data_IF_445965393205
#
_entry.id   IF_445965393205
#
_cell.length_a   1.000
_cell.length_b   1.000
_cell.length_c   1.000
_cell.angle_alpha   90.00
_cell.angle_beta   90.00
_cell.angle_gamma   90.00
#
_symmetry.space_group_name_H-M   'P 1'
#
loop_
_entity.id
_entity.type
_entity.pdbx_description
1 polymer ?
#
# COMPACT_ATOMS: atom_id res chain seq x y z
N UNK A 1 8.12 -17.65 8.36
CA UNK A 1 6.77 -17.12 7.55
C UNK A 1 6.55 -18.29 6.43
N UNK A 2 5.66 -18.96 6.17
CA UNK A 2 4.73 -19.64 5.07
C UNK A 2 4.58 -18.70 4.37
N UNK A 3 3.98 -18.98 2.65
CA UNK A 3 3.67 -18.12 1.81
C UNK A 3 2.14 -17.64 2.12
N UNK A 4 1.34 -18.31 3.08
CA UNK A 4 -0.29 -17.88 3.92
C UNK A 4 0.33 -16.62 4.70
N UNK A 5 1.10 -17.07 5.62
CA UNK A 5 0.78 -15.98 6.53
C UNK A 5 2.15 -14.84 6.11
N UNK A 6 2.89 -14.76 5.21
CA UNK A 6 3.12 -13.73 4.49
C UNK A 6 2.13 -12.95 3.21
N UNK A 7 1.14 -13.86 3.33
CA UNK A 7 -0.44 -13.11 2.71
C UNK A 7 -0.87 -12.18 3.74
N UNK A 8 -1.21 -12.57 4.96
CA UNK A 8 -2.23 -12.06 6.12
C UNK A 8 -1.00 -11.20 6.54
N UNK A 9 0.18 -11.52 6.63
CA UNK A 9 1.23 -10.29 7.22
C UNK A 9 1.10 -8.81 6.22
N UNK A 10 0.63 -8.90 4.80
CA UNK A 10 0.70 -7.87 3.88
C UNK A 10 -0.75 -7.36 3.68
N UNK A 11 -1.85 -7.79 4.46
CA UNK A 11 -2.91 -7.65 4.10
C UNK A 11 -3.28 -6.62 5.92
N UNK A 12 -2.83 -7.37 6.91
CA UNK A 12 -2.51 -7.09 7.88
C UNK A 12 -2.13 -5.54 8.16
N UNK A 13 -0.53 -5.39 7.21
CA UNK A 13 -0.02 -3.80 7.26
C UNK A 13 -1.05 -2.56 6.28
N UNK A 14 -1.56 -3.75 5.32
CA UNK A 14 -2.40 -2.74 4.56
C UNK A 14 -3.39 -1.73 5.48
N UNK A 15 -4.42 -2.63 6.39
CA UNK A 15 -5.18 -2.13 7.29
C UNK A 15 -4.66 -1.00 8.30
N UNK A 16 -3.86 -1.26 8.35
CA UNK A 16 -2.80 0.04 9.92
C UNK A 16 -2.78 1.14 8.83
N UNK A 17 -2.64 1.29 7.56
CA UNK A 17 -2.40 2.22 6.37
C UNK A 17 -3.35 3.49 7.04
N UNK A 18 -3.26 4.72 7.54
CA UNK A 18 -4.14 5.61 7.79
C UNK A 18 -4.71 6.39 6.78
N UNK A 19 -6.45 6.49 7.03
CA UNK A 19 -6.96 7.24 6.20
C UNK A 19 -5.89 8.75 5.75
N UNK A 20 -6.06 9.08 4.31
CA UNK A 20 -5.26 9.91 3.52
C UNK A 20 -3.53 9.74 3.40
N UNK A 21 -3.01 8.67 3.93
CA UNK A 21 -1.76 7.66 3.73
C UNK A 21 -1.58 7.26 2.93
N UNK A 22 -0.53 6.95 2.57
CA UNK A 22 -0.28 5.52 1.21
C UNK A 22 1.29 5.37 1.63
N UNK A 23 1.07 3.85 1.17
CA UNK A 23 2.82 2.98 1.10
C UNK A 23 2.77 2.63 -0.49
N UNK A 24 3.99 2.76 -0.68
CA UNK A 24 4.26 2.13 -1.77
C UNK A 24 4.19 0.42 -2.45
N UNK A 25 4.50 -0.10 -2.71
CA UNK A 25 4.44 -1.84 -2.85
C UNK A 25 6.05 -2.17 -2.57
N UNK A 26 6.74 -1.55 -2.80
CA UNK A 26 8.55 -1.39 -1.81
C UNK A 26 8.19 -1.50 -0.61
N UNK A 27 7.60 -0.10 -0.31
CA UNK A 27 7.39 0.09 1.08
C UNK A 27 7.05 -1.16 2.15
N UNK A 28 5.89 -2.31 1.89
CA UNK A 28 4.82 -2.54 2.12
C UNK A 28 6.31 -4.07 2.45
N UNK A 29 6.64 -3.98 0.96
CA UNK A 29 7.86 -5.41 1.59
C UNK A 29 8.67 -4.77 2.33
N UNK A 30 9.51 -3.76 2.38
CA UNK A 30 10.90 -3.62 3.13
C UNK A 30 10.21 -3.61 4.60
N UNK A 31 8.90 -2.71 4.98
CA UNK A 31 8.74 -3.15 6.62
C UNK A 31 8.30 -4.03 6.98
N UNK A 32 7.95 -5.73 6.07
CA UNK A 32 8.16 -6.63 6.44
C UNK A 32 9.31 -7.98 6.28
N UNK A 33 10.59 -6.98 5.60
CA UNK A 33 11.67 -7.88 5.34
C UNK A 33 12.19 -8.24 6.41
N UNK A 34 12.14 -7.78 7.28
CA UNK A 34 12.69 -8.35 8.47
C UNK A 34 12.30 -9.88 8.81
N UNK A 35 11.06 -9.58 9.26
CA UNK A 35 10.19 -10.53 9.56
C UNK A 35 9.61 -11.77 8.71
N UNK A 36 9.95 -11.71 7.70
CA UNK A 36 9.39 -12.65 6.70
C UNK A 36 10.58 -13.08 5.84
N UNK A 37 11.85 -12.78 5.61
CA UNK A 37 13.10 -12.50 4.73
C UNK A 37 12.80 -12.30 2.97
N UNK A 38 11.67 -11.17 3.16
CA UNK A 38 11.25 -11.10 1.69
C UNK A 38 11.08 -9.86 1.48
N UNK A 39 12.21 -9.34 0.16
CA UNK A 39 11.73 -7.98 -0.02
C UNK A 39 11.42 -7.61 -1.39
N UNK A 40 10.03 -8.19 -2.00
CA UNK A 40 9.46 -8.19 -3.23
C UNK A 40 8.33 -7.13 -3.55
N UNK A 41 8.48 -5.90 -4.08
CA UNK A 41 6.80 -5.12 -4.50
C UNK A 41 6.74 -6.00 -5.30
N UNK A 42 7.05 -6.92 -5.99
CA UNK A 42 6.48 -7.06 -7.20
C UNK A 42 5.38 -8.53 -6.51
N UNK A 43 5.91 -8.94 -5.39
CA UNK A 43 4.88 -9.89 -4.76
C UNK A 43 4.10 -9.55 -3.90
N UNK A 44 4.28 -8.48 -3.22
CA UNK A 44 3.16 -7.41 -2.78
C UNK A 44 2.25 -7.02 -3.73
N UNK A 45 2.27 -6.52 -4.77
CA UNK A 45 1.48 -6.49 -6.13
C UNK A 45 0.27 -7.78 -6.13
N UNK A 46 1.36 -8.71 -6.50
CA UNK A 46 0.92 -10.16 -6.74
C UNK A 46 -0.26 -10.54 -6.17
N UNK A 47 0.08 -10.39 -4.56
CA UNK A 47 -0.81 -10.59 -3.21
C UNK A 47 -1.91 -9.51 -3.47
N UNK A 48 -2.04 -8.18 -3.50
CA UNK A 48 -2.86 -7.31 -3.59
C UNK A 48 -4.13 -7.39 -4.55
N UNK A 49 -3.76 -7.61 -5.88
CA UNK A 49 -4.12 -7.97 -7.06
C UNK A 49 -5.33 -9.22 -6.74
N UNK A 50 -5.00 -10.21 -5.70
CA UNK A 50 -5.28 -11.57 -5.64
C UNK A 50 -6.56 -11.97 -4.35
N UNK A 51 -5.20 -10.96 -3.26
CA UNK A 51 -6.38 -11.39 -2.11
C UNK A 51 -6.43 -9.66 -1.24
N UNK A 52 -6.56 -8.34 -2.00
CA UNK A 52 -6.12 -7.17 -1.50
C UNK A 52 -7.95 -6.69 -1.44
N UNK A 53 -9.00 -7.50 -1.49
CA UNK A 53 -10.38 -6.93 -2.11
C UNK A 53 -10.61 -6.21 -0.72
N UNK A 54 -10.69 -7.27 0.51
CA UNK A 54 -10.87 -6.72 1.70
C UNK A 54 -9.77 -5.88 2.31
N UNK A 55 -9.12 -5.18 2.25
CA UNK A 55 -8.34 -4.20 2.77
C UNK A 55 -8.54 -2.79 2.05
N UNK A 56 -8.30 -1.40 2.93
CA UNK A 56 -7.71 -0.07 1.77
C UNK A 56 -6.77 -0.30 0.57
N UNK A 57 -7.56 -1.20 -0.42
CA UNK A 57 -6.01 -1.54 -1.34
C UNK A 57 -5.88 -0.33 -1.85
N UNK A 58 -6.81 0.55 -2.05
CA UNK A 58 -6.22 2.03 -2.51
C UNK A 58 -5.36 2.72 -1.64
N UNK A 59 -4.67 2.57 -1.18
CA UNK A 59 -3.75 3.21 -0.27
C UNK A 59 -2.27 2.60 -1.04
N UNK A 60 -2.73 1.57 -1.94
CA UNK A 60 -1.30 0.70 -2.02
C UNK A 60 -1.06 1.49 -3.46
N UNK A 61 0.15 2.06 -3.68
CA UNK A 61 0.28 2.57 -4.91
C UNK A 61 1.73 2.26 -5.54
N UNK A 62 2.33 2.52 -6.42
CA UNK A 62 3.63 2.35 -6.89
C UNK A 62 4.41 3.54 -6.34
N UNK A 63 5.66 3.38 -6.52
CA UNK A 63 6.96 3.95 -5.59
C UNK A 63 6.49 5.77 -6.13
N UNK A 64 6.03 5.95 -7.86
CA UNK A 64 5.79 7.08 -8.54
C UNK A 64 4.51 7.72 -8.12
N UNK A 65 3.74 7.02 -7.18
CA UNK A 65 2.90 7.46 -6.60
C UNK A 65 1.52 7.16 -7.52
N UNK A 66 1.63 6.31 -8.71
CA UNK A 66 0.74 6.35 -9.68
C UNK A 66 -0.30 5.37 -8.78
N UNK A 67 -1.30 5.44 -9.19
CA UNK A 67 -2.52 4.40 -8.55
C UNK A 67 -2.67 3.36 -9.33
N UNK A 68 -3.17 1.90 -8.73
CA UNK A 68 -3.26 0.89 -8.95
C UNK A 68 -3.75 0.79 -10.37
N UNK A 69 -3.45 0.23 -11.77
CA UNK A 69 -3.67 -0.25 -12.70
C UNK A 69 -5.49 -0.73 -13.03
N UNK A 70 -5.81 -0.16 -13.85
CA UNK A 70 -7.39 -0.94 -14.23
C UNK A 70 -8.58 -0.20 -12.72
N UNK A 71 -7.72 0.55 -11.97
CA UNK A 71 -8.69 0.99 -11.01
C UNK A 71 -8.22 2.26 -10.41
N UNK A 72 -7.94 3.27 -11.50
CA UNK A 72 -7.29 4.85 -10.87
C UNK A 72 -8.29 5.65 -10.76
N UNK A 73 -10.22 5.37 -11.11
CA UNK A 73 -10.66 6.04 -11.17
C UNK A 73 -11.02 6.18 -9.51
N UNK A 74 -11.80 4.64 -9.48
CA UNK A 74 -12.00 4.32 -7.77
C UNK A 74 -10.93 4.94 -7.06
N UNK A 75 -9.68 4.22 -6.93
CA UNK A 75 -8.99 4.99 -6.18
C UNK A 75 -8.75 6.24 -5.65
N UNK A 76 -8.44 7.06 -6.57
CA UNK A 76 -8.77 8.46 -6.62
C UNK A 76 -9.80 9.11 -5.72
N UNK A 77 -11.05 8.37 -6.30
CA UNK A 77 -11.96 9.13 -5.61
C UNK A 77 -11.69 8.75 -3.77
N UNK A 78 -11.81 7.41 -3.55
CA UNK A 78 -11.49 6.88 -2.32
C UNK A 78 -10.18 7.72 -1.51
N UNK A 79 -9.25 7.77 -2.18
CA UNK A 79 -8.40 8.36 -1.39
C UNK A 79 -8.27 10.02 -1.50
N UNK A 80 -9.27 10.78 -2.45
CA UNK A 80 -10.12 12.20 -2.26
C UNK A 80 -10.56 12.33 -1.18
N UNK A 81 -11.90 11.45 -0.95
CA UNK A 81 -12.62 10.71 0.33
C UNK A 81 -11.57 11.28 1.47
N UNK A 82 -10.62 10.57 1.54
CA UNK A 82 -9.71 10.76 2.69
C UNK A 82 -8.95 11.79 3.30
N UNK A 83 -8.78 12.65 2.17
CA UNK A 83 -7.64 13.91 2.29
C UNK A 83 -6.42 13.65 2.00
N UNK A 84 -6.50 12.55 1.23
CA UNK A 84 -4.94 12.12 0.81
C UNK A 84 -4.63 12.94 -0.24
N UNK A 85 -3.37 13.55 0.03
CA UNK A 85 -2.40 14.70 -0.98
C UNK A 85 -2.46 14.12 -2.34
N UNK A 86 -3.33 14.74 -3.06
CA UNK A 86 -2.87 14.04 -4.44
C UNK A 86 -2.59 15.32 -5.47
N UNK A 87 -1.60 14.97 -6.66
CA UNK A 87 -1.04 15.70 -7.89
C UNK A 87 -2.45 15.15 -9.19
N UNK A 88 -1.84 16.21 -10.18
CA UNK A 88 -2.60 14.97 -11.30
C UNK A 88 -1.91 13.95 -11.43
N UNK A 89 -0.73 13.48 -11.46
CA UNK A 89 0.09 12.60 -11.72
C UNK A 89 -0.93 10.99 -10.95
N UNK A 90 -1.27 11.06 -9.95
CA UNK A 90 -1.77 10.38 -8.66
C UNK A 90 -1.11 10.90 -7.35
N UNK A 91 -0.84 10.48 -6.93
CA UNK A 91 -0.68 10.37 -5.18
C UNK A 91 0.31 11.72 -5.08
N UNK A 92 0.49 12.47 -3.80
CA UNK A 92 2.10 12.99 -3.77
C UNK A 92 2.94 12.46 -2.35
N UNK A 93 3.35 11.56 -3.11
CA UNK A 93 4.60 10.25 -2.33
C UNK A 93 4.80 11.15 -1.26
N UNK A 94 5.49 12.35 -1.18
CA UNK A 94 6.49 13.16 -0.47
C UNK A 94 5.71 13.93 0.85
N UNK A 95 4.62 13.93 0.58
CA UNK A 95 3.25 14.16 1.46
C UNK A 95 2.25 13.45 2.29
N UNK A 96 1.66 12.51 1.46
CA UNK A 96 1.16 11.26 1.52
C UNK A 96 1.54 9.93 2.26
N UNK A 97 3.28 9.53 1.88
CA UNK A 97 4.08 8.33 2.16
C UNK A 97 4.00 8.44 4.14
N UNK A 98 3.58 6.96 4.47
CA UNK A 98 3.53 6.60 5.80
C UNK A 98 4.60 5.64 6.05
N UNK A 99 5.17 5.08 7.31
CA UNK A 99 5.67 4.00 7.80
C UNK A 99 5.17 3.57 8.85
N UNK A 100 4.92 2.67 8.78
CA UNK A 100 4.60 2.13 10.52
C UNK A 100 5.47 2.14 11.50
N UNK A 101 6.80 2.35 11.31
CA UNK A 101 7.73 3.04 12.68
C UNK A 101 7.69 4.70 13.01
N UNK A 102 6.46 4.71 12.36
CA UNK A 102 6.35 6.71 12.53
C UNK A 102 4.85 6.74 14.12
N UNK A 103 5.08 5.76 14.48
CA UNK A 103 3.69 5.75 15.64
C UNK A 103 4.11 4.59 16.68
N UNK A 104 5.81 4.45 17.07
CA UNK A 104 5.47 3.81 18.81
C UNK A 104 5.97 5.19 19.52
#
# INVERSE_FOLDING_TARGET
>A
MTPDEYVEAVLDLVERIPPGRVMSYGAVADALAERSGRSSARLVGSIMARHGGGVPWHRVVNSAGRLPPGHEIEARARLRAEGCPLRASGVDMAAAAWSPDEGI
#
